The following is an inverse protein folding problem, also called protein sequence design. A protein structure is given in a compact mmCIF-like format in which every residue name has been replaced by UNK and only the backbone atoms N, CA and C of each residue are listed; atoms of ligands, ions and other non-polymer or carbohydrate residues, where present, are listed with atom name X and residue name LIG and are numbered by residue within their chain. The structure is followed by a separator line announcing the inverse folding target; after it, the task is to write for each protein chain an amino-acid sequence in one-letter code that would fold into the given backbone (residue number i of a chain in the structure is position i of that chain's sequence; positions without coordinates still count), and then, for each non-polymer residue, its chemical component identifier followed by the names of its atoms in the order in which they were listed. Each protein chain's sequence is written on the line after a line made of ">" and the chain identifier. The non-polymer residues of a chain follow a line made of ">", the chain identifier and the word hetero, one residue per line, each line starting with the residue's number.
data_IF_282871005549
#
_entry.id   IF_282871005549
#
_cell.length_a   1.000
_cell.length_b   1.000
_cell.length_c   1.000
_cell.angle_alpha   90.00
_cell.angle_beta   90.00
_cell.angle_gamma   90.00
#
_symmetry.space_group_name_H-M   'P 1'
#
loop_
_entity.id
_entity.type
_entity.pdbx_description
1 polymer ?
#
# COMPACT_ATOMS: atom_id res chain seq x y z
N UNK A 1 -20.38 33.87 20.21
CA UNK A 1 -19.55 34.09 19.46
C UNK A 1 -18.37 32.62 18.92
N UNK A 2 -19.47 31.38 18.80
CA UNK A 2 -18.84 30.34 18.55
C UNK A 2 -18.74 30.09 17.04
N UNK A 3 -19.89 30.55 16.10
CA UNK A 3 -20.37 30.72 14.70
C UNK A 3 -19.51 31.05 14.19
N UNK A 4 -19.05 32.44 14.39
CA UNK A 4 -17.64 33.42 13.42
C UNK A 4 -16.72 32.68 13.37
N UNK A 5 -15.72 31.66 14.69
CA UNK A 5 -14.53 30.61 14.46
C UNK A 5 -14.98 29.59 13.48
N UNK A 6 -16.11 28.69 13.75
CA UNK A 6 -16.03 27.87 12.67
C UNK A 6 -16.39 28.27 11.58
N UNK A 7 -17.14 29.56 11.07
CA UNK A 7 -17.25 30.16 9.43
C UNK A 7 -15.66 30.24 9.10
N UNK A 8 -14.79 31.17 9.83
CA UNK A 8 -13.74 31.21 9.34
C UNK A 8 -12.22 29.80 9.11
N UNK A 9 -13.04 28.79 9.81
CA UNK A 9 -12.05 27.40 10.12
C UNK A 9 -12.54 27.06 8.71
N UNK A 10 -14.09 27.03 8.16
CA UNK A 10 -14.48 26.43 7.05
C UNK A 10 -14.25 27.18 5.74
N UNK A 11 -13.97 28.71 5.46
CA UNK A 11 -13.34 29.43 4.93
C UNK A 11 -12.10 29.43 4.24
N UNK A 12 -10.88 29.10 5.17
CA UNK A 12 -9.75 28.52 5.33
C UNK A 12 -9.37 27.37 4.63
N UNK A 13 -10.14 26.00 4.31
CA UNK A 13 -10.62 24.94 4.55
C UNK A 13 -10.80 24.92 2.84
N UNK A 14 -11.74 25.69 2.20
CA UNK A 14 -12.45 25.66 1.11
C UNK A 14 -11.97 26.69 -0.15
N UNK A 15 -10.45 27.34 -0.04
CA UNK A 15 -10.12 27.62 -0.88
C UNK A 15 -8.58 27.09 -1.19
N UNK A 16 -8.28 25.85 -1.21
CA UNK A 16 -7.62 25.21 -1.41
C UNK A 16 -7.79 25.14 -3.36
N UNK A 17 -7.27 25.45 -4.34
CA UNK A 17 -7.43 25.55 -5.81
C UNK A 17 -6.98 23.81 -5.98
N UNK A 18 -8.51 23.42 -6.79
CA UNK A 18 -8.65 22.05 -7.13
C UNK A 18 -7.03 21.60 -7.97
N UNK A 19 -6.40 22.50 -8.43
CA UNK A 19 -5.02 22.54 -9.55
C UNK A 19 -3.62 21.61 -8.37
N UNK A 20 -3.98 22.59 -7.01
CA UNK A 20 -3.29 22.15 -5.95
C UNK A 20 -3.25 20.72 -5.48
N UNK A 21 -4.29 20.18 -5.06
CA UNK A 21 -5.23 18.94 -5.08
C UNK A 21 -4.50 18.07 -6.05
N UNK A 22 -4.44 18.24 -7.46
CA UNK A 22 -3.87 17.30 -8.48
C UNK A 22 -2.51 17.56 -8.63
N UNK A 23 -1.95 18.14 -8.65
CA UNK A 23 0.28 18.56 -8.07
C UNK A 23 0.20 17.95 -6.72
N UNK A 24 -0.43 17.53 -6.04
CA UNK A 24 -0.24 16.86 -4.89
C UNK A 24 -0.46 15.60 -4.95
N UNK A 25 -1.05 14.88 -5.95
CA UNK A 25 -1.36 13.62 -6.41
C UNK A 25 -0.34 13.01 -7.44
N UNK A 26 -0.51 14.10 -8.41
CA UNK A 26 0.51 13.81 -9.93
C UNK A 26 2.10 13.46 -9.59
N UNK A 27 2.29 14.67 -8.69
CA UNK A 27 4.04 14.55 -8.71
C UNK A 27 4.49 13.25 -7.53
N UNK A 28 3.96 13.06 -6.58
CA UNK A 28 4.19 11.89 -5.45
C UNK A 28 3.86 10.88 -6.49
N UNK A 29 3.01 10.52 -6.97
CA UNK A 29 2.90 9.40 -7.83
C UNK A 29 3.84 9.21 -9.05
N UNK A 30 3.52 10.11 -9.80
CA UNK A 30 4.59 9.86 -10.81
C UNK A 30 6.38 9.55 -10.35
N UNK A 31 6.79 10.31 -9.14
CA UNK A 31 7.85 9.74 -8.00
C UNK A 31 7.39 8.43 -7.98
N UNK A 32 6.76 7.76 -7.60
CA UNK A 32 6.42 6.33 -6.85
C UNK A 32 6.36 5.41 -8.79
N UNK A 33 6.04 6.08 -9.63
CA UNK A 33 6.20 5.24 -10.68
C UNK A 33 7.65 5.64 -11.66
N UNK A 34 8.78 6.39 -11.20
CA UNK A 34 9.91 6.74 -11.50
C UNK A 34 10.73 5.77 -10.36
N UNK A 35 10.37 5.63 -9.54
CA UNK A 35 10.96 4.60 -8.39
C UNK A 35 11.19 3.06 -8.99
N UNK A 36 9.66 2.64 -9.19
CA UNK A 36 9.38 1.70 -10.26
C UNK A 36 9.80 0.93 -11.29
N UNK A 37 10.28 2.18 -11.97
CA UNK A 37 10.40 1.74 -13.57
C UNK A 37 11.63 2.22 -14.22
N UNK A 38 12.64 2.39 -12.86
CA UNK A 38 14.20 2.93 -13.06
C UNK A 38 15.21 1.76 -12.48
N UNK A 39 16.24 1.87 -13.17
CA UNK A 39 17.82 0.76 -12.66
C UNK A 39 18.32 0.98 -11.21
N UNK A 40 18.63 -0.01 -10.62
CA UNK A 40 19.36 0.15 -9.06
C UNK A 40 19.85 0.86 -8.73
N UNK A 41 20.88 1.89 -9.70
CA UNK A 41 21.71 2.87 -9.20
C UNK A 41 21.08 4.33 -9.24
N UNK A 42 20.03 4.29 -10.23
CA UNK A 42 19.08 5.57 -9.68
C UNK A 42 18.33 5.45 -8.88
N UNK A 43 17.55 4.49 -8.79
CA UNK A 43 16.54 3.56 -7.90
C UNK A 43 16.55 4.47 -6.20
N UNK A 44 17.94 4.33 -6.28
CA UNK A 44 18.11 4.35 -4.90
C UNK A 44 17.52 5.92 -4.38
N UNK A 45 17.84 6.98 -5.27
CA UNK A 45 17.96 8.64 -5.31
C UNK A 45 16.26 9.10 -5.18
N UNK A 46 15.92 8.42 -6.11
CA UNK A 46 14.34 8.67 -6.56
C UNK A 46 13.47 8.11 -5.70
N UNK A 47 13.88 6.48 -4.99
CA UNK A 47 12.94 6.63 -3.43
C UNK A 47 13.20 7.36 -2.12
N UNK A 48 14.62 8.09 -2.12
CA UNK A 48 14.60 9.48 -0.63
C UNK A 48 14.03 10.14 -1.28
N UNK A 49 13.61 10.85 -2.55
CA UNK A 49 12.95 12.00 -3.31
C UNK A 49 11.92 11.78 -3.06
N UNK A 50 11.02 10.60 -3.65
CA UNK A 50 9.41 10.22 -3.14
C UNK A 50 9.10 10.22 -1.67
N UNK A 51 9.65 9.54 -1.04
CA UNK A 51 9.88 9.46 0.37
C UNK A 51 10.01 11.26 0.82
N UNK A 52 10.57 12.05 0.37
CA UNK A 52 11.10 13.39 0.77
C UNK A 52 9.69 14.23 0.62
N UNK A 53 8.86 13.93 -0.80
CA UNK A 53 8.35 14.51 -1.36
C UNK A 53 6.90 14.60 -0.93
N UNK A 54 6.31 12.91 -0.25
CA UNK A 54 5.25 12.81 0.07
C UNK A 54 5.36 13.46 1.63
N UNK A 55 6.29 13.38 2.50
CA UNK A 55 6.32 13.79 3.79
C UNK A 55 6.08 15.40 4.17
N UNK A 56 6.85 15.67 2.76
CA UNK A 56 7.25 17.63 2.97
C UNK A 56 5.42 17.82 2.29
N UNK A 57 4.69 17.53 1.72
CA UNK A 57 3.31 17.30 1.40
C UNK A 57 2.10 16.82 2.16
N UNK A 58 2.94 15.93 3.45
CA UNK A 58 1.94 15.84 3.83
C UNK A 58 2.02 17.02 5.14
N UNK A 59 3.23 16.96 5.54
CA UNK A 59 3.42 18.20 6.30
C UNK A 59 2.42 20.01 6.30
N UNK A 60 2.82 20.10 4.94
CA UNK A 60 2.53 20.63 4.18
C UNK A 60 0.83 21.19 4.42
N UNK A 61 0.09 20.30 4.13
CA UNK A 61 -1.39 19.57 4.13
C UNK A 61 -2.08 19.19 5.19
N UNK A 62 -1.37 19.01 6.11
CA UNK A 62 -1.43 18.29 7.80
C UNK A 62 -3.16 18.35 7.97
N UNK A 63 -3.54 17.50 7.82
CA UNK A 63 -5.03 17.18 7.81
C UNK A 63 -5.34 16.48 8.92
N UNK A 64 -4.58 15.99 10.11
CA UNK A 64 -4.34 16.17 11.76
C UNK A 64 -4.68 14.52 11.70
N UNK A 65 -3.69 13.78 12.39
CA UNK A 65 -3.66 11.95 13.19
C UNK A 65 -5.32 11.61 12.77
N UNK A 66 -6.55 12.30 13.37
CA UNK A 66 -8.00 11.41 13.27
C UNK A 66 -8.32 11.41 11.67
N UNK A 67 -7.99 12.30 11.01
CA UNK A 67 -8.00 12.07 9.48
C UNK A 67 -7.44 11.28 8.60
N UNK A 68 -6.20 11.29 9.28
CA UNK A 68 -5.46 10.24 8.66
C UNK A 68 -5.32 8.35 9.19
N UNK A 69 -6.31 8.55 10.11
CA UNK A 69 -6.71 7.32 10.66
C UNK A 69 -5.29 7.19 11.36
N UNK A 70 -4.52 7.44 12.13
CA UNK A 70 -3.06 7.47 13.17
C UNK A 70 -3.67 7.40 14.09
N UNK A 71 -5.16 7.14 14.90
CA UNK A 71 -5.23 7.39 16.31
C UNK A 71 -6.08 5.54 16.57
N UNK A 72 -5.86 5.31 17.93
CA UNK A 72 -6.42 4.17 18.34
C UNK A 72 -7.99 4.52 18.44
N UNK A 73 -8.45 5.09 17.90
CA UNK A 73 -10.03 5.51 17.70
C UNK A 73 -10.86 4.38 17.02
N UNK A 74 -11.60 3.46 16.93
CA UNK A 74 -12.00 2.70 16.34
C UNK A 74 -11.34 1.45 16.16
N UNK A 75 -9.98 1.05 16.70
CA UNK A 75 -9.08 0.04 16.19
C UNK A 75 -9.99 -1.37 17.07
N UNK A 76 -10.78 -1.61 17.83
CA UNK A 76 -10.99 -3.16 18.17
C UNK A 76 -12.56 -3.27 17.38
N UNK A 77 -12.96 -2.33 17.00
CA UNK A 77 -14.11 -1.90 16.32
C UNK A 77 -14.01 -2.50 14.70
N UNK A 78 -12.92 -2.11 14.33
CA UNK A 78 -12.02 -2.59 12.99
C UNK A 78 -11.26 -4.23 13.15
N UNK A 79 -11.11 -4.63 14.05
CA UNK A 79 -9.84 -5.85 14.20
C UNK A 79 -10.76 -7.01 13.58
N UNK A 80 -12.08 -6.77 12.85
CA UNK A 80 -12.81 -7.54 12.25
C UNK A 80 -12.52 -8.11 10.56
N UNK A 81 -11.45 -6.84 10.24
CA UNK A 81 -11.07 -6.74 9.29
C UNK A 81 -9.50 -7.84 9.16
N UNK A 82 -9.29 -7.98 10.04
CA UNK A 82 -7.83 -8.44 10.58
C UNK A 82 -8.13 -10.08 10.87
N UNK A 83 -9.65 -10.12 10.67
CA UNK A 83 -10.15 -11.37 11.22
C UNK A 83 -10.49 -11.99 10.09
N UNK A 84 -10.85 -11.58 9.58
CA UNK A 84 -11.57 -11.83 7.81
C UNK A 84 -10.02 -12.45 7.05
N UNK A 85 -9.14 -11.28 7.03
CA UNK A 85 -7.72 -11.12 6.24
C UNK A 85 -7.43 -12.75 6.83
N UNK A 86 -7.31 -12.88 7.91
CA UNK A 86 -6.75 -14.06 8.75
C UNK A 86 -7.27 -15.40 8.15
N UNK A 87 -8.68 -15.21 7.94
CA UNK A 87 -9.52 -16.54 7.37
C UNK A 87 -9.16 -16.98 6.15
N UNK A 88 -9.29 -15.73 5.24
CA UNK A 88 -8.92 -16.31 3.78
C UNK A 88 -7.35 -16.18 3.67
N UNK A 89 -6.47 -16.04 4.05
CA UNK A 89 -5.23 -16.48 4.33
C UNK A 89 -5.39 -17.80 4.93
N UNK A 90 -6.30 -18.05 5.99
CA UNK A 90 -6.01 -19.48 6.04
C UNK A 90 -6.21 -20.76 5.00
N UNK A 91 -7.76 -20.52 4.00
CA UNK A 91 -7.99 -20.84 2.75
C UNK A 91 -7.21 -20.93 2.07
N UNK A 92 -6.51 -20.20 1.29
CA UNK A 92 -5.57 -19.69 0.55
C UNK A 92 -4.75 -20.47 1.19
N UNK A 93 -3.91 -20.96 2.32
CA UNK A 93 -3.12 -21.55 2.48
C UNK A 93 -3.22 -23.05 2.11
N UNK A 94 -4.50 -23.57 2.64
CA UNK A 94 -4.78 -25.09 3.12
C UNK A 94 -5.20 -25.62 1.50
N UNK A 95 -5.73 -24.26 0.36
CA UNK A 95 -5.79 -24.01 -0.89
C UNK A 95 -4.28 -24.93 -1.77
N UNK A 96 -3.46 -23.86 -0.99
CA UNK A 96 -2.22 -23.68 -1.89
C UNK A 96 -1.29 -25.58 -1.26
N UNK A 97 -1.74 -26.12 0.00
CA UNK A 97 -1.13 -26.79 0.05
C UNK A 97 -1.96 -28.40 -0.22
N UNK A 98 -3.19 -28.38 -1.11
CA UNK A 98 -3.88 -29.24 -1.49
C UNK A 98 -3.34 -29.42 -3.13
N UNK A 99 -2.66 -28.12 -3.37
CA UNK A 99 -2.47 -27.63 -4.82
C UNK A 99 -0.98 -28.20 -4.79
N UNK A 100 -0.15 -27.91 -3.77
CA UNK A 100 1.09 -28.47 -4.28
C UNK A 100 1.98 -27.31 -4.32
N UNK A 101 1.70 -25.92 -3.97
CA UNK A 101 2.17 -24.57 -4.64
C UNK A 101 2.31 -23.75 -2.95
N UNK A 102 2.56 -24.55 -2.05
CA UNK A 102 2.80 -23.99 -1.06
C UNK A 102 3.81 -23.78 -0.53
N UNK A 103 4.65 -22.53 -0.40
CA UNK A 103 5.80 -22.17 -0.55
C UNK A 103 6.16 -21.54 1.17
N UNK A 104 6.32 -23.05 2.13
CA UNK A 104 6.62 -22.34 3.40
C UNK A 104 7.63 -23.72 4.14
N UNK A 105 8.82 -22.75 4.25
CA UNK A 105 9.91 -23.46 4.46
C UNK A 105 10.19 -23.77 6.10
N UNK A 106 9.22 -22.84 7.54
CA UNK A 106 9.00 -23.18 8.61
C UNK A 106 8.18 -22.31 9.37
N UNK A 107 8.27 -22.74 10.45
CA UNK A 107 7.10 -22.23 11.80
C UNK A 107 7.08 -20.90 11.46
N UNK A 108 6.27 -20.22 12.44
CA UNK A 108 5.52 -18.71 12.38
C UNK A 108 6.89 -17.81 12.58
N UNK A 109 7.60 -18.57 13.23
CA UNK A 109 9.08 -17.52 13.58
C UNK A 109 9.69 -16.98 11.94
N UNK A 110 10.30 -18.28 11.21
CA UNK A 110 10.60 -18.12 9.88
C UNK A 110 9.10 -17.28 8.97
N UNK A 111 8.59 -16.79 9.61
CA UNK A 111 7.35 -15.83 8.39
C UNK A 111 8.08 -14.46 9.14
N UNK A 112 8.15 -14.29 10.37
CA UNK A 112 7.85 -13.41 10.69
C UNK A 112 9.95 -12.83 10.53
N UNK A 113 10.55 -13.85 10.37
CA UNK A 113 12.02 -13.02 9.98
C UNK A 113 12.46 -12.98 8.89
N UNK A 114 11.30 -13.51 7.90
CA UNK A 114 11.43 -13.27 6.52
C UNK A 114 10.33 -12.32 5.77
N UNK A 115 9.25 -12.14 6.46
CA UNK A 115 8.60 -10.98 6.16
C UNK A 115 8.28 -9.46 7.29
N UNK A 116 9.16 -9.22 7.83
CA UNK A 116 8.16 -8.19 9.03
C UNK A 116 8.69 -6.49 8.24
N UNK A 117 9.86 -6.61 7.50
CA UNK A 117 10.05 -5.67 6.20
C UNK A 117 8.92 -5.39 5.66
N UNK A 118 8.24 -6.56 4.63
CA UNK A 118 7.19 -6.48 4.17
C UNK A 118 5.69 -6.34 5.00
N UNK A 119 6.12 -6.38 6.35
CA UNK A 119 4.56 -5.92 6.98
C UNK A 119 4.61 -4.20 6.97
N UNK A 120 6.25 -3.76 7.73
CA UNK A 120 6.11 -2.44 7.61
C UNK A 120 5.34 -1.49 6.42
N UNK A 121 6.15 -2.30 5.09
CA UNK A 121 5.91 -2.07 4.33
C UNK A 121 4.61 -1.53 3.85
N UNK A 122 4.23 -3.03 3.67
CA UNK A 122 2.36 -2.93 3.61
C UNK A 122 1.85 -1.29 4.70
N UNK A 123 2.44 -1.29 5.98
CA UNK A 123 1.89 -0.22 6.39
C UNK A 123 2.02 1.60 5.59
N UNK A 124 3.38 1.49 5.03
CA UNK A 124 3.79 2.80 4.30
C UNK A 124 2.87 2.80 3.02
N UNK A 125 2.70 1.85 2.21
CA UNK A 125 1.38 1.20 1.43
C UNK A 125 0.15 1.80 1.61
N UNK A 126 -0.20 1.60 2.88
CA UNK A 126 -1.66 1.79 3.13
C UNK A 126 -1.70 2.85 3.54
N UNK A 127 -1.12 4.11 4.36
CA UNK A 127 -0.67 4.92 4.63
C UNK A 127 -0.68 6.11 3.06
N UNK A 128 0.17 5.57 2.41
CA UNK A 128 -0.35 6.03 0.59
C UNK A 128 -1.19 6.07 -0.05
N UNK A 129 -2.33 4.97 0.40
CA UNK A 129 -3.10 4.56 -0.46
C UNK A 129 -4.33 5.61 0.00
N UNK A 130 -4.53 5.78 1.79
CA UNK A 130 -5.72 6.04 2.02
C UNK A 130 -5.21 7.61 3.14
N UNK A 131 -4.37 7.36 3.47
CA UNK A 131 -3.97 8.45 4.10
C UNK A 131 -3.33 10.07 3.21
N UNK A 132 -2.79 9.07 2.26
CA UNK A 132 -2.22 10.50 1.06
C UNK A 132 -3.28 10.22 -0.36
N UNK A 133 -3.00 9.59 -0.91
CA UNK A 133 -4.23 9.71 -1.80
C UNK A 133 -5.72 10.11 -1.70
N UNK A 134 -6.17 8.72 -1.15
CA UNK A 134 -7.57 9.05 -0.83
C UNK A 134 -8.26 10.54 -0.35
N UNK A 135 -7.35 10.88 0.68
CA UNK A 135 -7.81 11.82 1.56
C UNK A 135 -7.50 13.23 -0.01
N UNK A 136 -6.83 13.24 -0.74
CA UNK A 136 -6.76 14.21 -1.81
C UNK A 136 -7.94 14.58 -2.86
N UNK A 137 -7.75 12.65 -3.26
CA UNK A 137 -9.28 12.29 -4.18
C UNK A 137 -10.15 13.30 -3.91
N UNK A 138 -10.09 12.96 -2.52
CA UNK A 138 -12.23 13.26 -1.96
C UNK A 138 -12.20 14.87 -1.84
N UNK A 139 -11.31 15.53 -1.47
CA UNK A 139 -11.22 17.27 -2.17
C UNK A 139 -11.75 17.46 -3.66
N UNK A 140 -10.93 16.82 -4.76
CA UNK A 140 -11.18 17.03 -5.95
C UNK A 140 -12.65 16.12 -6.48
N UNK A 141 -12.93 15.17 -6.08
CA UNK A 141 -13.83 14.01 -6.61
C UNK A 141 -15.07 14.67 -6.04
N UNK A 142 -16.57 14.60 -6.65
CA UNK A 142 -17.53 15.19 -5.80
C UNK A 142 -18.33 13.77 -4.84
N UNK A 143 -17.81 12.60 -5.16
CA UNK A 143 -18.31 11.17 -4.64
C UNK A 143 -17.38 10.37 -4.06
N UNK A 144 -17.20 10.01 -3.00
CA UNK A 144 -16.25 9.34 -2.04
C UNK A 144 -15.92 7.61 -2.39
N UNK A 145 -16.74 7.17 -3.23
CA UNK A 145 -16.73 5.93 -3.93
C UNK A 145 -16.03 6.04 -5.52
N UNK A 146 -16.01 7.87 -5.71
CA UNK A 146 -15.21 7.75 -6.95
C UNK A 146 -13.58 7.89 -6.07
N UNK A 147 -13.35 8.30 -5.22
CA UNK A 147 -12.23 8.78 -4.63
C UNK A 147 -11.45 7.81 -4.02
N UNK A 148 -12.33 6.99 -3.52
CA UNK A 148 -12.07 5.57 -2.89
C UNK A 148 -11.25 4.51 -4.42
N UNK A 149 -12.08 4.62 -5.47
CA UNK A 149 -11.77 3.70 -6.98
C UNK A 149 -10.72 4.49 -7.47
N UNK A 150 -10.70 5.80 -7.44
CA UNK A 150 -9.04 6.54 -7.92
C UNK A 150 -8.05 6.14 -7.18
N UNK A 151 -8.18 6.57 -6.30
CA UNK A 151 -6.88 5.88 -5.25
C UNK A 151 -6.15 4.54 -5.65
N UNK A 152 -7.32 3.59 -5.28
CA UNK A 152 -7.30 1.99 -5.82
C UNK A 152 -7.00 2.04 -6.96
N UNK A 153 -7.07 2.61 -8.22
CA UNK A 153 -6.27 2.51 -9.51
C UNK A 153 -4.84 2.76 -9.52
N UNK A 154 -4.49 4.17 -8.99
CA UNK A 154 -3.42 4.41 -8.44
C UNK A 154 -2.52 3.23 -7.98
N UNK A 155 -2.79 2.44 -6.80
CA UNK A 155 -2.42 1.40 -6.08
C UNK A 155 -2.04 0.20 -6.86
N UNK A 156 -3.29 -0.28 -7.91
CA UNK A 156 -3.05 -0.90 -8.56
C UNK A 156 -2.14 -0.84 -9.62
N UNK A 157 -2.44 0.45 -10.48
CA UNK A 157 -1.17 0.67 -11.20
C UNK A 157 0.04 0.66 -10.85
N UNK A 158 0.57 0.79 -9.75
CA UNK A 158 1.92 0.84 -9.11
C UNK A 158 2.27 -0.63 -9.43
N UNK A 159 1.40 -1.46 -9.27
CA UNK A 159 1.63 -3.05 -9.29
C UNK A 159 1.82 -3.82 -10.67
N UNK A 160 1.77 -2.88 -11.93
CA UNK A 160 2.24 -3.15 -13.18
C UNK A 160 3.55 -3.84 -13.14
N UNK A 161 3.58 -4.55 -14.02
CA UNK A 161 2.65 -5.76 -14.92
C UNK A 161 2.17 -6.62 -14.15
N UNK A 162 2.58 -6.95 -13.13
CA UNK A 162 2.14 -8.07 -12.48
C UNK A 162 0.41 -8.36 -12.92
N UNK A 163 0.01 -9.17 -13.75
CA UNK A 163 -1.03 -9.96 -13.89
C UNK A 163 -2.40 -10.42 -12.76
N UNK A 164 -1.44 -10.79 -11.34
CA UNK A 164 -1.79 -11.25 -10.17
C UNK A 164 -1.81 -9.79 -9.40
N UNK A 165 -0.99 -9.36 -8.90
CA UNK A 165 -0.91 -8.41 -8.49
C UNK A 165 -2.01 -6.75 -8.37
N UNK A 166 -1.94 -6.73 -9.55
CA UNK A 166 -2.93 -5.19 -10.55
C UNK A 166 -4.30 -5.75 -9.50
N UNK A 167 -4.96 -6.96 -10.30
CA UNK A 167 -6.55 -7.23 -9.99
C UNK A 167 -6.39 -7.38 -8.33
N UNK A 168 -5.52 -7.70 -7.82
CA UNK A 168 -5.95 -8.14 -5.99
C UNK A 168 -5.71 -6.62 -5.73
N UNK A 169 -4.51 -5.46 -5.83
CA UNK A 169 -4.55 -4.51 -5.38
C UNK A 169 -5.59 -3.46 -5.67
N UNK A 170 -6.46 -3.74 -7.09
CA UNK A 170 -7.30 -2.84 -7.31
C UNK A 170 -8.62 -3.37 -6.43
N UNK A 171 -8.55 -4.53 -6.02
CA UNK A 171 -10.09 -5.09 -5.54
C UNK A 171 -9.69 -4.53 -4.30
N UNK A 172 -8.41 -5.40 -3.42
CA UNK A 172 -8.21 -4.92 -1.91
C UNK A 172 -8.24 -3.42 -1.68
N UNK A 173 -7.30 -2.49 -2.92
CA UNK A 173 -6.92 -1.28 -2.64
C UNK A 173 -8.61 -0.25 -2.44
N UNK A 174 -9.41 -0.85 -3.13
CA UNK A 174 -10.88 0.03 -3.27
C UNK A 174 -11.83 -0.38 -1.61
N UNK A 175 -11.44 -1.82 -1.59
CA UNK A 175 -12.06 -2.15 -0.08
C UNK A 175 -12.11 -1.70 1.03
N UNK A 176 -10.47 -1.61 1.05
CA UNK A 176 -9.37 -1.09 2.05
C UNK A 176 -10.20 0.82 2.39
N UNK A 177 -10.17 1.91 0.74
CA UNK A 177 -10.48 2.67 0.84
C UNK A 177 -12.07 2.73 1.61
N UNK A 178 -12.48 1.85 1.32
CA UNK A 178 -14.27 2.22 2.21
C UNK A 178 -14.30 2.14 3.34
N UNK A 179 -13.53 0.78 3.44
CA UNK A 179 -13.74 0.63 5.48
C UNK A 179 -12.51 1.34 5.73
N UNK A 180 -11.72 2.11 5.40
CA UNK A 180 -10.65 3.51 5.76
C UNK A 180 -12.13 4.48 6.20
N UNK A 181 -12.54 4.79 4.91
CA UNK A 181 -13.96 5.98 5.65
C UNK A 181 -14.77 5.22 6.71
N UNK A 182 -15.45 4.11 6.63
CA UNK A 182 -15.82 4.03 7.28
C UNK A 182 -15.44 3.70 9.34
N UNK A 183 -14.16 3.70 9.36
CA UNK A 183 -13.56 3.24 10.15
C UNK A 183 -12.29 4.56 10.91
N UNK A 184 -12.02 4.97 10.11
CA UNK A 184 -10.97 6.00 10.11
C UNK A 184 -9.93 5.56 11.02
N UNK A 185 -9.25 4.49 11.02
CA UNK A 185 -8.15 3.46 11.20
C UNK A 185 -7.62 3.28 10.22
N UNK A 186 -6.01 3.29 10.41
CA UNK A 186 -5.34 2.65 9.06
C UNK A 186 -4.74 1.35 9.49
N UNK A 187 -4.83 0.92 10.80
CA UNK A 187 -3.89 -0.39 11.77
C UNK A 187 -4.06 -1.52 11.47
N UNK A 188 -5.25 -1.74 11.22
CA UNK A 188 -5.83 -2.63 10.92
C UNK A 188 -5.41 -3.18 9.29
N UNK A 189 -6.03 -2.11 9.01
CA UNK A 189 -6.22 -1.86 6.94
C UNK A 189 -4.25 -2.82 7.38
N UNK A 190 -3.63 -2.33 7.94
CA UNK A 190 -1.55 -2.03 7.35
C UNK A 190 -1.97 -3.75 7.84
N UNK A 191 -1.92 -4.42 8.95
CA UNK A 191 -2.51 -5.29 8.93
C UNK A 191 -3.06 -7.01 8.55
N UNK A 192 -4.17 -6.14 7.93
CA UNK A 192 -4.96 -7.34 6.84
C UNK A 192 -4.11 -6.78 5.70
N UNK A 193 -3.34 -6.08 5.16
CA UNK A 193 -2.83 -5.99 3.80
C UNK A 193 -1.48 -6.64 4.43
N UNK A 194 -0.91 -6.99 5.54
CA UNK A 194 0.91 -7.84 5.19
C UNK A 194 0.09 -8.96 5.31
N UNK A 195 -1.13 -9.52 6.01
CA UNK A 195 -2.07 -10.73 6.00
C UNK A 195 -1.56 -11.35 4.82
N UNK A 196 -2.67 -10.54 3.86
CA UNK A 196 -2.80 -10.89 2.52
C UNK A 196 -1.69 -11.17 1.23
N UNK A 197 -0.72 -9.90 1.51
CA UNK A 197 0.66 -9.51 0.45
C UNK A 197 1.14 -11.49 0.87
N UNK A 198 1.80 -10.96 2.50
CA UNK A 198 2.50 -12.20 2.69
C UNK A 198 2.00 -13.85 2.17
N UNK A 199 0.66 -14.35 2.35
CA UNK A 199 -0.34 -15.11 1.68
C UNK A 199 0.47 -15.44 0.43
N UNK A 200 -0.63 -14.69 -0.29
CA UNK A 200 0.10 -14.64 -1.73
C UNK A 200 1.85 -14.65 -2.16
N UNK A 201 2.30 -14.27 -1.57
CA UNK A 201 3.90 -14.30 -1.17
C UNK A 201 4.05 -15.85 -1.30
N UNK A 202 3.49 -16.93 0.26
CA UNK A 202 3.61 -18.24 -0.14
C UNK A 202 2.74 -19.04 -0.94
N UNK A 203 2.02 -18.66 -1.47
CA UNK A 203 0.86 -19.67 -1.81
C UNK A 203 0.88 -19.84 -3.14
N UNK A 204 1.85 -18.18 -3.90
CA UNK A 204 1.43 -17.92 -5.40
C UNK A 204 3.13 -18.83 -5.91
N UNK A 205 3.63 -19.78 -6.64
CA UNK A 205 4.74 -19.82 -6.55
C UNK A 205 5.20 -18.47 -7.98
N UNK A 206 6.69 -18.40 -7.31
CA UNK A 206 7.13 -17.60 -7.71
C UNK A 206 7.82 -17.44 -9.45
N UNK A 207 7.52 -18.81 -9.68
CA UNK A 207 7.50 -18.12 -11.58
C UNK A 207 6.07 -17.42 -11.95
N UNK A 208 5.24 -17.59 -11.35
CA UNK A 208 3.66 -17.04 -11.86
C UNK A 208 3.92 -15.87 -11.48
N UNK A 209 4.04 -15.36 -10.18
CA UNK A 209 3.84 -13.72 -9.85
C UNK A 209 5.38 -13.21 -9.87
N UNK A 210 6.49 -13.34 -10.49
CA UNK A 210 7.41 -12.77 -10.20
C UNK A 210 8.02 -12.44 -8.72
N UNK A 211 7.78 -13.76 -7.84
CA UNK A 211 8.09 -13.45 -6.39
C UNK A 211 7.27 -11.89 -5.55
N UNK A 212 6.24 -11.00 -6.28
CA UNK A 212 5.53 -10.00 -6.33
C UNK A 212 6.24 -8.69 -6.66
N UNK A 213 7.12 -9.18 -7.91
CA UNK A 213 8.31 -7.58 -8.12
C UNK A 213 7.01 -7.10 -8.82
N UNK A 214 7.53 -6.01 -9.14
CA UNK A 214 6.87 -4.85 -10.04
C UNK A 214 7.42 -4.12 -11.12
N UNK A 215 6.99 -3.31 -12.06
CA UNK A 215 8.07 -2.71 -12.73
C UNK A 215 8.95 -3.19 -13.59
N UNK A 216 10.25 -2.42 -13.63
CA UNK A 216 11.36 -3.31 -14.13
C UNK A 216 11.79 -4.84 -13.27
N UNK A 217 11.77 -4.42 -11.76
CA UNK A 217 11.71 -5.90 -11.46
C UNK A 217 10.69 -7.38 -11.73
N UNK A 218 9.70 -6.89 -12.09
CA UNK A 218 8.85 -7.70 -12.91
C UNK A 218 9.37 -8.72 -14.35
N UNK A 219 9.74 -7.33 -14.88
CA UNK A 219 10.06 -8.04 -16.49
C UNK A 219 11.40 -8.58 -16.40
N UNK A 220 13.04 -7.99 -15.51
CA UNK A 220 14.20 -8.81 -15.11
C UNK A 220 14.40 -9.99 -14.06
N UNK A 221 13.07 -10.68 -14.01
CA UNK A 221 12.50 -11.81 -13.57
C UNK A 221 13.00 -12.85 -14.08
N UNK A 222 14.35 -13.66 -13.52
CA UNK A 222 14.95 -14.90 -14.16
C UNK A 222 14.54 -15.99 -12.35
N UNK A 223 13.84 -17.35 -13.29
CA UNK A 223 13.66 -18.20 -12.11
C UNK A 223 15.19 -18.76 -11.49
N UNK A 224 15.73 -19.08 -12.18
CA UNK A 224 17.14 -19.85 -12.07
C UNK A 224 18.05 -18.95 -10.67
N UNK A 225 17.55 -17.78 -10.56
CA UNK A 225 18.45 -17.10 -9.12
C UNK A 225 17.79 -16.98 -7.97
N UNK A 226 16.82 -17.32 -7.80
CA UNK A 226 15.78 -17.13 -6.97
C UNK A 226 15.52 -18.04 -5.86
N UNK A 227 16.28 -19.53 -6.13
CA UNK A 227 15.64 -20.83 -4.80
C UNK A 227 16.09 -20.60 -3.83
N UNK A 228 17.27 -19.49 -3.19
CA UNK A 228 17.65 -19.64 -2.12
C UNK A 228 17.50 -18.51 -0.88
N UNK A 229 17.12 -17.11 -1.36
CA UNK A 229 16.76 -16.25 -0.71
C UNK A 229 15.98 -15.18 -0.77
N UNK A 230 15.07 -14.67 0.78
CA UNK A 230 14.31 -13.48 0.30
C UNK A 230 14.67 -12.62 -0.16
N UNK A 231 14.28 -11.62 -1.35
CA UNK A 231 14.33 -10.25 -1.73
C UNK A 231 15.22 -9.08 -0.99
N UNK A 232 15.48 -9.44 0.04
CA UNK A 232 15.91 -8.07 1.01
C UNK A 232 17.62 -8.61 1.24
N UNK A 233 17.75 -9.89 1.04
CA UNK A 233 19.16 -10.85 1.93
C UNK A 233 19.81 -11.00 0.55
N UNK A 234 19.60 -10.62 -0.03
CA UNK A 234 20.55 -10.59 -1.44
C UNK A 234 21.69 -9.19 -1.20
N UNK A 235 23.15 -9.58 -0.34
CA UNK A 235 23.86 -8.31 -0.81
C UNK A 235 24.25 -8.93 -2.54
N UNK A 236 24.70 -7.34 -2.57
CA UNK A 236 25.35 -7.12 -4.06
C UNK A 236 25.88 -8.47 -4.53
N UNK A 237 26.47 -8.99 -5.86
CA UNK A 237 27.34 -9.64 -6.00
C UNK A 237 28.81 -8.52 -5.99
N UNK A 238 29.53 -8.83 -5.69
CA UNK A 238 30.89 -8.56 -5.32
C UNK A 238 31.64 -8.63 -6.25
N UNK A 239 32.17 -7.62 -7.18
CA UNK A 239 32.80 -7.57 -8.44
C UNK A 239 33.93 -8.57 -9.02
#
# INVERSE_FOLDING_TARGET
>A
MGWAAEAIHRDGIQHRSKRRDLLEILIPYGLVLGVIWTPRPIQKWLWILAAAVVVLVTAISWPGLDAMGLRRKNFLRSLWIVGAAMAAATVAVALAGHLHTLYLHGGPLWLLENYWLYAIWSGAQQFLLQSFFLLRFMRVLPRKWMAALASAGLFSLAHMPSYILVPAALVWGFLACLLFLRYRNLYPLAMAHAILGITIAITIPGAVDHNMRVGLGYLHYSPRYHWHHPLWMRRSPQP
#
